data_IF_346636035009
#
_entry.id   IF_346636035009
#
_cell.length_a   1.000
_cell.length_b   1.000
_cell.length_c   1.000
_cell.angle_alpha   90.00
_cell.angle_beta   90.00
_cell.angle_gamma   90.00
#
_symmetry.space_group_name_H-M   'P 1'
#
loop_
_entity.id
_entity.type
_entity.pdbx_description
1 polymer ?
#
# COMPACT_ATOMS: atom_id res chain seq x y z
N UNK A 1 13.28 -43.12 25.05
CA UNK A 1 11.87 -42.47 24.87
C UNK A 1 11.56 -41.50 25.52
N UNK A 2 11.69 -40.82 26.53
CA UNK A 2 11.48 -39.87 27.08
C UNK A 2 12.04 -38.59 26.36
N UNK A 3 13.07 -38.78 25.75
CA UNK A 3 13.62 -37.77 24.86
C UNK A 3 12.77 -37.52 23.36
N UNK A 4 12.17 -38.37 23.60
CA UNK A 4 11.44 -38.17 22.33
C UNK A 4 9.75 -37.33 22.25
N UNK A 5 9.34 -37.22 23.54
CA UNK A 5 8.47 -37.17 23.88
C UNK A 5 8.70 -35.03 24.08
N UNK A 6 10.02 -34.90 24.38
CA UNK A 6 10.00 -33.41 24.91
C UNK A 6 10.93 -32.96 23.57
N UNK A 7 11.43 -33.99 22.47
CA UNK A 7 11.64 -33.16 21.19
C UNK A 7 10.16 -32.77 20.31
N UNK A 8 9.43 -33.56 20.59
CA UNK A 8 8.21 -33.19 20.37
C UNK A 8 7.32 -31.87 21.09
N UNK A 9 7.38 -31.46 22.63
CA UNK A 9 7.11 -30.53 22.81
C UNK A 9 7.83 -29.15 22.06
N UNK A 10 9.46 -29.71 22.21
CA UNK A 10 9.76 -28.39 21.37
C UNK A 10 9.30 -27.49 20.06
N UNK A 11 9.44 -28.92 19.22
CA UNK A 11 8.22 -28.49 17.90
C UNK A 11 7.24 -27.71 18.29
N UNK A 12 6.24 -28.17 19.11
CA UNK A 12 4.85 -27.37 19.19
C UNK A 12 5.54 -25.97 20.02
N UNK A 13 6.56 -25.83 20.80
CA UNK A 13 6.98 -24.52 20.78
C UNK A 13 7.33 -23.45 19.86
N UNK A 14 8.24 -24.28 19.11
CA UNK A 14 8.31 -23.50 17.63
C UNK A 14 7.36 -22.63 16.99
N UNK A 15 6.09 -23.81 16.64
CA UNK A 15 5.11 -23.40 15.82
C UNK A 15 4.11 -22.29 16.91
N UNK A 16 4.36 -22.12 17.96
CA UNK A 16 4.03 -20.90 18.15
C UNK A 16 4.12 -19.78 17.96
N UNK A 17 5.70 -19.74 18.05
CA UNK A 17 6.67 -18.91 17.62
C UNK A 17 6.15 -18.01 16.08
N UNK A 18 6.12 -19.22 15.52
CA UNK A 18 5.80 -18.61 13.89
C UNK A 18 4.43 -18.19 14.17
N UNK A 19 3.71 -18.58 15.03
CA UNK A 19 2.24 -17.54 15.00
C UNK A 19 2.48 -15.98 15.35
N UNK A 20 3.29 -15.88 15.87
CA UNK A 20 3.91 -14.16 16.16
C UNK A 20 4.57 -13.85 14.95
N UNK A 21 4.72 -14.48 14.20
CA UNK A 21 5.26 -13.82 12.99
C UNK A 21 4.27 -13.19 12.15
N UNK A 22 3.21 -14.25 12.28
CA UNK A 22 1.81 -13.94 11.23
C UNK A 22 1.20 -12.78 11.53
N UNK A 23 0.93 -12.34 13.25
CA UNK A 23 0.86 -11.49 14.02
C UNK A 23 1.53 -10.13 13.32
N UNK A 24 2.71 -10.19 13.27
CA UNK A 24 3.47 -8.98 13.05
C UNK A 24 2.96 -8.78 11.44
N UNK A 25 2.32 -9.81 10.81
CA UNK A 25 1.88 -9.26 9.31
C UNK A 25 1.12 -8.64 8.95
N UNK A 26 0.17 -8.51 10.30
CA UNK A 26 -1.10 -7.51 9.98
C UNK A 26 -0.58 -6.24 9.86
N UNK A 27 0.66 -5.65 10.42
CA UNK A 27 0.78 -4.44 10.10
C UNK A 27 1.01 -3.92 9.13
N UNK A 28 1.20 -4.61 8.14
CA UNK A 28 1.34 -4.59 6.65
C UNK A 28 -0.11 -4.03 6.40
N UNK A 29 -0.93 -4.13 6.82
CA UNK A 29 -2.50 -3.55 5.99
C UNK A 29 -2.14 -2.31 5.03
N UNK A 30 -2.91 -3.24 3.50
CA UNK A 30 -3.11 -2.08 2.53
C UNK A 30 -4.50 -1.07 2.92
N UNK A 31 -3.94 0.24 2.14
CA UNK A 31 -4.92 0.93 2.17
C UNK A 31 -5.55 1.55 0.80
N UNK A 32 -6.50 0.69 0.19
CA UNK A 32 -7.25 0.90 -1.69
C UNK A 32 -7.90 1.99 -1.64
N UNK A 33 -7.27 1.83 -2.91
CA UNK A 33 -8.14 2.76 -3.72
C UNK A 33 -8.59 2.40 -5.38
N UNK A 34 -9.87 3.37 -5.68
CA UNK A 34 -10.33 2.81 -6.58
C UNK A 34 -10.87 3.87 -7.36
N UNK A 35 -11.01 4.05 -8.43
CA UNK A 35 -11.11 4.97 -9.39
C UNK A 35 -12.58 4.14 -10.68
N UNK A 36 -13.28 5.18 -11.09
CA UNK A 36 -14.48 4.90 -11.97
C UNK A 36 -14.63 5.65 -13.17
N UNK A 37 -15.03 5.32 -14.53
CA UNK A 37 -15.18 5.98 -15.22
C UNK A 37 -16.49 7.26 -14.76
N UNK A 38 -15.98 8.24 -15.19
CA UNK A 38 -16.54 9.64 -14.84
C UNK A 38 -16.27 10.59 -13.61
N UNK A 39 -15.22 9.73 -13.06
CA UNK A 39 -14.17 10.56 -11.94
C UNK A 39 -13.21 10.86 -11.85
N UNK A 40 -13.18 12.21 -11.79
CA UNK A 40 -11.39 12.87 -11.77
C UNK A 40 -10.23 12.81 -10.94
N UNK A 41 -10.57 12.06 -9.69
CA UNK A 41 -9.91 11.49 -9.19
C UNK A 41 -10.21 11.04 -7.87
N UNK A 42 -9.51 9.76 -7.35
CA UNK A 42 -9.86 9.32 -6.28
C UNK A 42 -8.76 8.76 -5.07
N UNK A 43 -8.92 8.68 -3.91
CA UNK A 43 -7.96 8.83 -2.72
C UNK A 43 -7.91 7.34 -2.06
N UNK A 44 -7.06 7.01 -1.54
CA UNK A 44 -6.80 5.99 0.00
C UNK A 44 -7.10 6.66 1.14
N UNK A 45 -7.42 5.95 2.17
CA UNK A 45 -7.18 6.52 3.50
C UNK A 45 -6.12 6.45 3.68
N UNK A 46 -5.02 7.27 4.46
CA UNK A 46 -3.59 7.45 4.94
C UNK A 46 -4.00 6.40 6.21
N UNK A 47 -2.36 5.56 5.82
CA UNK A 47 -1.89 4.54 6.60
C UNK A 47 -1.72 4.83 7.65
N UNK A 48 -1.38 3.95 8.97
CA UNK A 48 -0.28 4.02 9.82
C UNK A 48 0.86 4.99 9.61
N UNK A 49 1.22 5.36 11.40
CA UNK A 49 2.81 5.99 10.89
C UNK A 49 3.74 5.14 10.53
N UNK A 50 4.13 5.26 9.73
CA UNK A 50 5.90 4.60 9.58
C UNK A 50 6.64 5.49 8.66
N UNK A 51 7.75 4.87 8.14
CA UNK A 51 8.84 5.64 7.46
C UNK A 51 8.97 5.51 5.91
N UNK A 52 7.97 3.82 5.78
CA UNK A 52 8.20 3.52 4.23
C UNK A 52 7.03 2.97 3.78
N UNK A 53 6.75 3.05 2.51
CA UNK A 53 5.59 2.91 2.07
C UNK A 53 5.72 2.28 0.68
N UNK A 54 5.04 1.46 0.25
CA UNK A 54 5.27 1.02 -1.16
C UNK A 54 3.53 1.29 -1.60
N UNK A 55 3.26 1.72 -2.97
CA UNK A 55 2.19 2.34 -4.03
C UNK A 55 2.33 1.41 -4.83
N UNK A 56 1.26 0.94 -5.32
CA UNK A 56 0.97 0.32 -6.83
C UNK A 56 -0.34 0.70 -7.28
N UNK A 57 -0.63 0.90 -8.74
CA UNK A 57 -1.94 1.06 -9.32
C UNK A 57 -2.00 0.36 -10.53
N UNK A 58 -3.31 -0.32 -10.56
CA UNK A 58 -3.53 -1.31 -11.97
C UNK A 58 -4.87 -0.37 -12.63
N UNK A 59 -4.63 0.20 -13.88
CA UNK A 59 -5.56 0.11 -14.81
C UNK A 59 -6.54 -1.20 -15.12
N UNK A 60 -7.95 -1.24 -15.35
CA UNK A 60 -8.65 -2.42 -15.77
C UNK A 60 -7.98 -2.77 -17.04
N UNK A 61 -8.11 -3.39 -17.75
CA UNK A 61 -8.22 -4.43 -18.81
C UNK A 61 -9.20 -3.31 -19.88
N UNK A 62 -10.59 -3.09 -19.31
CA UNK A 62 -11.22 -2.53 -20.29
C UNK A 62 -10.73 -0.51 -19.93
N UNK A 63 -10.66 -0.08 -19.46
CA UNK A 63 -9.84 1.07 -19.04
C UNK A 63 -9.41 1.54 -20.32
N UNK A 64 -10.46 3.60 -20.71
CA UNK A 64 -9.87 3.71 -21.98
C UNK A 64 -9.13 4.71 -21.38
N UNK A 65 -8.92 5.51 -20.12
CA UNK A 65 -8.15 6.20 -19.76
C UNK A 65 -7.31 5.93 -18.63
N UNK A 66 -5.60 6.38 -18.91
CA UNK A 66 -4.46 5.85 -18.43
C UNK A 66 -5.12 6.99 -16.78
N UNK A 67 -4.19 6.96 -15.66
CA UNK A 67 -4.25 7.66 -14.77
C UNK A 67 -2.30 8.26 -14.17
N UNK A 68 -2.75 9.33 -13.73
CA UNK A 68 -1.72 10.08 -12.94
C UNK A 68 -1.35 9.49 -11.73
N UNK A 69 -0.71 8.85 -10.97
CA UNK A 69 -0.68 8.47 -9.37
C UNK A 69 0.67 9.45 -8.66
N UNK A 70 -0.48 9.91 -7.90
CA UNK A 70 -0.04 10.53 -6.68
C UNK A 70 0.57 9.85 -5.37
N UNK A 71 1.85 10.10 -4.79
CA UNK A 71 2.53 9.50 -3.46
C UNK A 71 2.34 10.30 -2.61
N UNK A 72 1.81 10.37 -1.63
CA UNK A 72 1.52 11.14 -0.45
C UNK A 72 2.30 11.04 0.51
N UNK A 73 2.59 11.90 1.35
CA UNK A 73 3.13 11.29 2.61
C UNK A 73 3.08 12.34 3.48
N UNK A 74 2.95 12.63 4.94
CA UNK A 74 2.69 13.47 5.91
C UNK A 74 3.77 13.49 6.95
N UNK A 75 4.32 14.21 7.49
CA UNK A 75 4.90 13.74 9.24
C UNK A 75 3.65 14.00 10.24
N UNK A 76 4.83 13.39 11.20
CA UNK A 76 3.92 13.67 12.60
C UNK A 76 3.99 14.52 13.09
N UNK A 77 2.88 15.84 13.42
CA UNK A 77 3.11 17.02 13.88
C UNK A 77 3.38 18.23 12.84
N UNK A 78 3.41 18.00 11.43
CA UNK A 78 3.69 19.20 10.17
C UNK A 78 2.59 19.78 10.32
N UNK A 79 2.44 21.02 10.10
CA UNK A 79 1.36 21.87 9.84
C UNK A 79 1.23 21.98 8.46
N UNK A 80 1.71 21.35 7.44
CA UNK A 80 1.24 20.83 6.22
C UNK A 80 1.07 19.70 6.11
N UNK A 81 -0.19 19.46 5.83
CA UNK A 81 -0.27 17.38 6.51
C UNK A 81 -0.31 16.66 5.58
N UNK A 82 0.02 16.82 4.46
CA UNK A 82 0.69 16.05 3.35
C UNK A 82 1.39 17.24 2.24
N UNK A 83 2.39 16.12 1.44
CA UNK A 83 3.23 16.68 0.50
C UNK A 83 2.98 15.57 -0.77
N UNK A 84 3.41 15.83 -1.94
CA UNK A 84 3.83 14.90 -3.15
C UNK A 84 5.13 14.28 -2.85
N UNK A 85 5.77 12.99 -2.92
CA UNK A 85 6.62 12.57 -2.55
C UNK A 85 7.07 12.09 -3.76
N UNK A 86 6.25 11.45 -5.01
CA UNK A 86 6.99 10.72 -6.04
C UNK A 86 5.56 10.49 -6.52
N UNK A 87 5.68 10.97 -8.27
CA UNK A 87 4.48 10.06 -9.08
C UNK A 87 4.74 9.08 -9.77
N UNK A 88 3.66 8.72 -10.24
CA UNK A 88 3.88 7.78 -12.06
C UNK A 88 2.81 7.91 -12.77
N UNK A 89 2.65 7.45 -13.94
CA UNK A 89 2.15 7.41 -14.88
C UNK A 89 1.49 5.88 -15.21
N UNK A 90 0.17 5.41 -15.32
CA UNK A 90 -0.05 3.95 -15.93
C UNK A 90 -0.89 4.11 -17.09
N UNK A 91 -0.70 3.70 -17.84
CA UNK A 91 -0.95 3.24 -19.22
C UNK A 91 -2.63 2.84 -18.73
N UNK A 92 -3.28 3.19 -19.90
CA UNK A 92 -4.49 2.63 -20.12
C UNK A 92 -4.78 1.17 -20.74
N UNK A 93 -5.97 0.23 -20.57
CA UNK A 93 -5.91 -1.05 -21.20
C UNK A 93 -5.03 -2.04 -19.97
N UNK A 94 -5.31 -2.11 -18.47
CA UNK A 94 -4.45 -3.42 -17.58
C UNK A 94 -2.81 -2.91 -17.75
N UNK A 95 -2.56 -1.44 -17.81
CA UNK A 95 -0.89 -0.69 -17.44
C UNK A 95 -0.94 -0.93 -15.59
N UNK A 96 0.05 -0.90 -15.65
CA UNK A 96 0.04 -1.11 -13.79
C UNK A 96 1.70 0.13 -13.45
N UNK A 97 1.73 0.31 -12.25
CA UNK A 97 3.24 1.28 -12.23
C UNK A 97 2.98 0.97 -10.54
N UNK A 98 4.22 0.84 -9.69
CA UNK A 98 4.53 0.94 -8.54
C UNK A 98 5.89 2.05 -8.42
N UNK A 99 5.59 2.51 -6.99
CA UNK A 99 7.16 2.87 -6.70
C UNK A 99 7.43 2.75 -4.84
N UNK A 100 8.28 2.94 -4.34
CA UNK A 100 8.39 3.05 -2.85
C UNK A 100 9.10 4.59 -2.76
N UNK A 101 8.11 5.13 -1.64
CA UNK A 101 8.75 6.59 -0.69
C UNK A 101 9.38 5.95 0.73
N UNK A 102 10.19 6.60 1.11
CA UNK A 102 10.97 6.57 2.34
C UNK A 102 11.04 7.96 2.40
N UNK A 103 11.01 8.43 3.95
CA UNK A 103 10.82 9.21 4.55
C UNK A 103 12.04 9.74 6.06
N UNK A 104 12.40 10.41 6.07
CA UNK A 104 13.29 10.23 6.93
C UNK A 104 12.28 10.47 8.73
N UNK A 105 11.16 10.87 8.66
CA UNK A 105 10.53 11.08 9.75
C UNK A 105 9.34 10.50 10.01
N UNK A 106 8.67 9.90 10.89
CA UNK A 106 7.69 8.69 10.89
C UNK A 106 6.36 9.91 10.09
N UNK A 107 5.83 9.14 9.20
CA UNK A 107 4.94 9.80 8.42
C UNK A 107 4.01 8.66 7.99
N UNK A 108 2.79 9.09 8.04
CA UNK A 108 1.71 8.88 7.07
C UNK A 108 1.51 9.33 5.27
N UNK A 109 0.97 8.19 5.05
CA UNK A 109 0.95 7.95 3.68
C UNK A 109 -0.06 7.49 3.20
N UNK A 110 -0.85 8.23 1.66
CA UNK A 110 -1.92 7.93 1.04
C UNK A 110 -1.59 8.07 -0.66
N UNK A 111 -2.57 7.28 -1.41
CA UNK A 111 -2.41 7.16 -2.73
C UNK A 111 -3.39 8.02 -3.37
N UNK A 112 -2.97 9.05 -4.43
CA UNK A 112 -4.06 9.68 -5.13
C UNK A 112 -4.05 9.67 -6.82
N UNK A 113 -5.59 8.96 -6.94
CA UNK A 113 -4.87 8.87 -8.34
C UNK A 113 -5.86 10.01 -9.80
N UNK A 114 -5.55 10.15 -9.89
CA UNK A 114 -6.23 11.20 -10.74
C UNK A 114 -6.31 10.62 -12.19
N UNK A 115 -7.44 10.36 -12.96
CA UNK A 115 -8.14 10.66 -14.24
C UNK A 115 -7.49 10.90 -15.51
N UNK A 116 -6.75 10.80 -16.44
CA UNK A 116 -6.41 11.65 -17.68
C UNK A 116 -7.44 11.92 -18.46
N UNK A 117 -8.63 11.62 -18.22
CA UNK A 117 -9.57 11.80 -19.41
C UNK A 117 -11.34 11.76 -19.22
N UNK A 118 -11.44 11.66 -17.35
CA UNK A 118 -12.59 11.43 -16.74
C UNK A 118 -13.08 9.57 -17.37
N UNK A 119 -12.27 8.73 -17.89
CA UNK A 119 -12.53 7.65 -18.78
C UNK A 119 -11.79 6.15 -18.01
N UNK A 120 -11.10 6.70 -16.64
CA UNK A 120 -9.90 5.58 -16.26
C UNK A 120 -11.14 4.55 -15.26
N UNK A 121 -10.25 3.50 -15.13
CA UNK A 121 -10.93 2.11 -14.22
C UNK A 121 -9.71 1.56 -13.74
N UNK A 122 -9.22 1.58 -12.48
CA UNK A 122 -8.82 1.01 -12.42
C UNK A 122 -9.10 0.90 -10.86
N UNK A 123 -7.61 -0.02 -10.22
CA UNK A 123 -7.38 0.36 -8.68
C UNK A 123 -6.08 -0.41 -8.15
N UNK A 124 -6.09 0.21 -6.84
CA UNK A 124 -4.38 -0.05 -6.23
C UNK A 124 -4.52 0.15 -5.11
N UNK A 125 -3.03 0.51 -3.96
CA UNK A 125 -3.17 0.51 -2.50
C UNK A 125 -1.65 1.12 -2.66
N UNK A 126 -1.61 1.81 -1.30
CA UNK A 126 -0.54 2.37 -0.56
C UNK A 126 -0.15 1.21 0.63
N UNK A 127 0.94 0.79 1.01
CA UNK A 127 1.28 -0.05 1.98
C UNK A 127 2.60 -0.08 2.81
N UNK A 128 2.19 -0.19 3.78
CA UNK A 128 3.52 0.48 4.54
C UNK A 128 4.32 -0.97 4.96
N UNK A 129 5.77 -0.48 5.03
CA UNK A 129 6.57 -1.62 4.52
C UNK A 129 8.11 -1.82 6.13
#
# INVERSE_FOLDING_TARGET
MKRKVLTKIFVGLFIATLGITSVSAMHLKKEPVSIKVGSASASSDPTDYGMKAYYYFKTAANSKGGANVSCMAGWKGSIYPYTLERSFIVKHSGGSGSTTVIQSKTSRFYIKVFSSVNSTKGNGYVQLK
#
